data_IF_440763473716
#
_entry.id   IF_440763473716
#
_cell.length_a   1.000
_cell.length_b   1.000
_cell.length_c   1.000
_cell.angle_alpha   90.00
_cell.angle_beta   90.00
_cell.angle_gamma   90.00
#
_symmetry.space_group_name_H-M   'P 1'
#
loop_
_entity.id
_entity.type
_entity.pdbx_description
1 polymer ?
#
# COMPACT_ATOMS: atom_id res chain seq x y z
N UNK A 1 -16.33 -29.23 -56.54
CA UNK A 1 -16.18 -30.15 -55.44
C UNK A 1 -15.08 -29.74 -54.38
N UNK A 2 -13.91 -29.67 -55.46
CA UNK A 2 -12.77 -29.86 -54.95
C UNK A 2 -12.25 -28.53 -53.88
N UNK A 3 -12.92 -27.57 -53.97
CA UNK A 3 -12.46 -25.90 -53.40
C UNK A 3 -13.40 -26.08 -52.10
N UNK A 4 -14.57 -26.88 -51.98
CA UNK A 4 -15.21 -26.98 -50.36
C UNK A 4 -14.62 -27.79 -49.51
N UNK A 5 -14.13 -28.95 -50.09
CA UNK A 5 -13.77 -29.77 -49.34
C UNK A 5 -12.13 -29.31 -48.74
N UNK A 6 -11.23 -28.58 -49.33
CA UNK A 6 -10.43 -28.01 -48.85
C UNK A 6 -10.30 -26.58 -47.85
N UNK A 7 -11.39 -26.12 -47.71
CA UNK A 7 -12.24 -25.19 -47.36
C UNK A 7 -12.91 -25.44 -45.83
N UNK A 8 -13.44 -26.56 -45.67
CA UNK A 8 -14.07 -27.63 -44.80
C UNK A 8 -12.34 -28.49 -43.92
N UNK A 9 -11.14 -28.97 -44.72
CA UNK A 9 -10.09 -29.56 -44.48
C UNK A 9 -9.59 -28.07 -43.72
N UNK A 10 -9.27 -27.05 -43.83
CA UNK A 10 -8.99 -25.75 -43.21
C UNK A 10 -10.01 -25.65 -41.63
N UNK A 11 -11.05 -25.97 -41.59
CA UNK A 11 -12.10 -25.16 -40.53
C UNK A 11 -11.33 -26.62 -39.85
N UNK A 12 -11.60 -27.96 -40.50
CA UNK A 12 -11.45 -28.89 -39.00
C UNK A 12 -9.87 -28.54 -38.85
N UNK A 13 -8.99 -28.46 -39.31
CA UNK A 13 -7.75 -28.46 -39.00
C UNK A 13 -7.38 -27.25 -37.92
N UNK A 14 -8.07 -25.76 -38.03
CA UNK A 14 -8.07 -25.29 -37.06
C UNK A 14 -9.05 -25.38 -36.13
N UNK A 15 -10.32 -25.99 -35.73
CA UNK A 15 -10.82 -26.88 -34.89
C UNK A 15 -10.26 -27.75 -33.97
N UNK A 16 -8.97 -28.93 -34.79
CA UNK A 16 -8.50 -29.44 -34.04
C UNK A 16 -7.63 -28.88 -33.62
N UNK A 17 -6.36 -27.79 -33.74
CA UNK A 17 -5.54 -27.11 -33.44
C UNK A 17 -6.30 -26.11 -32.15
N UNK A 18 -7.03 -25.56 -32.10
CA UNK A 18 -7.84 -24.95 -31.01
C UNK A 18 -8.43 -26.38 -29.74
N UNK A 19 -8.42 -27.56 -29.82
CA UNK A 19 -8.78 -28.29 -28.73
C UNK A 19 -7.45 -28.71 -28.36
N UNK A 20 -6.49 -28.97 -29.16
CA UNK A 20 -5.13 -29.63 -28.92
C UNK A 20 -4.75 -28.66 -28.09
N UNK A 21 -5.12 -27.40 -28.22
CA UNK A 21 -4.01 -26.20 -27.21
C UNK A 21 -4.74 -26.18 -26.08
N UNK A 22 -5.85 -26.55 -25.78
CA UNK A 22 -6.78 -27.02 -24.90
C UNK A 22 -5.95 -28.25 -23.76
N UNK A 23 -5.78 -29.01 -24.45
CA UNK A 23 -4.80 -30.03 -23.82
C UNK A 23 -3.05 -30.53 -23.77
N UNK A 24 -2.57 -29.58 -24.43
CA UNK A 24 -1.16 -29.81 -24.32
C UNK A 24 -0.64 -29.15 -23.26
N UNK A 25 0.50 -29.49 -22.84
CA UNK A 25 1.79 -28.75 -21.48
C UNK A 25 2.25 -27.84 -22.38
N UNK A 26 1.62 -27.10 -23.31
CA UNK A 26 2.42 -25.87 -23.83
C UNK A 26 2.35 -24.45 -23.07
N UNK A 27 3.77 -24.02 -23.00
CA UNK A 27 3.66 -22.55 -22.70
C UNK A 27 2.91 -21.69 -22.73
N UNK A 28 2.13 -21.00 -21.97
CA UNK A 28 1.22 -19.82 -22.28
C UNK A 28 1.38 -18.99 -23.38
N UNK A 29 2.88 -18.52 -23.85
CA UNK A 29 2.79 -17.18 -25.04
C UNK A 29 3.04 -18.36 -25.92
N UNK A 30 3.18 -19.97 -26.15
CA UNK A 30 3.12 -20.71 -27.23
C UNK A 30 1.40 -20.61 -27.61
N UNK A 31 0.97 -20.70 -26.95
CA UNK A 31 -0.57 -21.47 -26.50
C UNK A 31 -1.27 -20.43 -27.32
N UNK A 32 -0.98 -19.15 -26.89
CA UNK A 32 -1.51 -17.52 -27.79
C UNK A 32 -1.13 -17.67 -29.00
N UNK A 33 0.11 -17.93 -29.69
CA UNK A 33 0.57 -17.92 -30.73
C UNK A 33 -0.15 -18.71 -32.00
N UNK A 34 -0.26 -20.00 -31.37
CA UNK A 34 -1.40 -21.18 -31.85
C UNK A 34 -2.61 -20.70 -32.44
N UNK A 35 -3.03 -20.31 -31.51
CA UNK A 35 -4.66 -20.10 -31.58
C UNK A 35 -4.47 -18.74 -32.63
N UNK A 36 -3.81 -17.48 -32.24
CA UNK A 36 -3.65 -16.70 -33.47
C UNK A 36 -3.79 -17.11 -35.11
N UNK A 37 -2.31 -18.19 -35.10
CA UNK A 37 -1.81 -18.90 -36.37
C UNK A 37 -3.39 -19.56 -36.48
N UNK A 38 -4.18 -20.16 -35.97
CA UNK A 38 -5.36 -21.01 -36.69
C UNK A 38 -6.72 -20.06 -36.76
N UNK A 39 -6.63 -18.57 -36.62
CA UNK A 39 -7.74 -17.90 -36.20
C UNK A 39 -7.58 -17.32 -38.34
N UNK A 40 -6.03 -17.40 -38.44
CA UNK A 40 -5.66 -16.51 -39.50
C UNK A 40 -6.15 -17.44 -40.96
N UNK A 41 -5.40 -18.59 -40.39
CA UNK A 41 -5.39 -19.95 -40.90
C UNK A 41 -7.45 -19.86 -41.91
N UNK A 42 -8.34 -19.91 -40.51
CA UNK A 42 -9.94 -20.05 -40.85
C UNK A 42 -10.22 -18.69 -41.75
N UNK A 43 -9.55 -17.61 -41.40
CA UNK A 43 -10.25 -16.74 -42.61
C UNK A 43 -9.51 -16.72 -43.67
N UNK A 44 -8.49 -16.93 -44.10
CA UNK A 44 -8.13 -17.72 -45.65
C UNK A 44 -9.11 -18.30 -46.13
N UNK A 45 -9.57 -19.31 -45.83
CA UNK A 45 -10.99 -19.68 -46.29
C UNK A 45 -12.17 -19.54 -46.86
N UNK A 46 -12.37 -18.00 -46.19
CA UNK A 46 -13.34 -17.24 -46.15
C UNK A 46 -13.53 -16.82 -48.17
N UNK A 47 -12.20 -16.33 -48.43
CA UNK A 47 -12.30 -16.01 -50.07
C UNK A 47 -12.14 -17.10 -51.18
N UNK A 48 -11.29 -18.44 -50.27
CA UNK A 48 -11.53 -19.64 -51.09
C UNK A 48 -12.93 -20.15 -51.17
N UNK A 49 -14.12 -20.04 -50.63
CA UNK A 49 -15.39 -20.10 -50.60
C UNK A 49 -16.39 -19.08 -51.41
N UNK A 50 -16.11 -17.76 -51.43
CA UNK A 50 -16.56 -16.63 -52.10
C UNK A 50 -16.53 -17.21 -53.80
N UNK A 51 -15.33 -17.33 -53.82
CA UNK A 51 -14.60 -17.34 -55.62
C UNK A 51 -15.72 -19.11 -56.12
N UNK A 52 -16.30 -19.69 -54.90
CA UNK A 52 -17.09 -21.23 -55.40
C UNK A 52 -18.54 -20.76 -55.91
N UNK A 53 -18.72 -19.83 -54.92
CA UNK A 53 -20.18 -19.36 -55.61
C UNK A 53 -20.27 -18.26 -56.42
N UNK A 54 -19.54 -17.54 -56.97
CA UNK A 54 -19.40 -16.78 -57.86
C UNK A 54 -19.62 -17.35 -59.13
N UNK A 55 -19.59 -19.05 -59.11
CA UNK A 55 -19.81 -19.61 -60.37
C UNK A 55 -20.86 -20.89 -60.50
N UNK A 56 -21.92 -20.20 -59.27
CA UNK A 56 -23.05 -21.47 -59.48
C UNK A 56 -24.29 -20.66 -58.48
N UNK A 57 -25.21 -20.44 -59.60
CA UNK A 57 -26.60 -20.05 -59.47
C UNK A 57 -27.87 -20.68 -58.93
N UNK A 58 -27.54 -21.31 -57.26
CA UNK A 58 -28.54 -22.34 -57.02
C UNK A 58 -28.58 -21.87 -55.22
N UNK A 59 -29.72 -21.68 -54.81
CA UNK A 59 -30.55 -20.79 -53.39
C UNK A 59 -29.55 -22.27 -52.21
N UNK A 60 -29.72 -23.44 -52.38
CA UNK A 60 -29.28 -24.66 -52.01
C UNK A 60 -27.86 -24.10 -51.41
N UNK A 61 -27.13 -23.87 -52.62
CA UNK A 61 -25.76 -23.71 -52.33
C UNK A 61 -25.27 -22.29 -51.82
N UNK A 62 -26.30 -21.24 -51.43
CA UNK A 62 -25.58 -20.11 -50.36
C UNK A 62 -26.66 -20.42 -49.20
N UNK A 63 -27.77 -20.97 -49.23
CA UNK A 63 -27.80 -21.63 -47.89
C UNK A 63 -26.49 -22.42 -47.44
N UNK A 64 -25.68 -23.29 -47.72
CA UNK A 64 -24.21 -23.76 -47.60
C UNK A 64 -23.52 -23.16 -47.24
N UNK A 65 -23.33 -21.70 -48.11
CA UNK A 65 -22.09 -21.07 -47.61
C UNK A 65 -22.55 -19.87 -46.47
N UNK A 66 -23.53 -19.79 -45.97
CA UNK A 66 -24.38 -19.04 -44.91
C UNK A 66 -23.98 -19.57 -43.94
N UNK A 67 -24.46 -21.28 -43.68
CA UNK A 67 -23.35 -21.59 -42.63
C UNK A 67 -22.22 -22.59 -42.26
N UNK A 68 -21.66 -22.46 -43.81
CA UNK A 68 -19.71 -22.50 -43.22
C UNK A 68 -19.58 -21.19 -42.90
N UNK A 69 -19.74 -19.85 -43.27
CA UNK A 69 -19.49 -18.55 -42.89
C UNK A 69 -19.96 -18.55 -41.16
N UNK A 70 -21.07 -18.89 -40.90
CA UNK A 70 -21.29 -19.12 -39.67
C UNK A 70 -20.41 -19.80 -38.48
N UNK A 71 -20.53 -20.41 -38.76
CA UNK A 71 -19.18 -21.60 -38.68
C UNK A 71 -18.08 -21.37 -38.18
N UNK A 72 -17.22 -20.39 -39.75
CA UNK A 72 -15.86 -19.77 -39.47
C UNK A 72 -16.12 -18.53 -38.44
N UNK A 73 -17.00 -17.92 -38.54
CA UNK A 73 -17.41 -16.75 -37.30
C UNK A 73 -17.10 -17.57 -35.77
N UNK A 74 -18.23 -18.88 -35.61
CA UNK A 74 -18.43 -19.06 -34.31
C UNK A 74 -16.95 -19.66 -33.87
N UNK A 75 -16.06 -20.13 -34.55
CA UNK A 75 -14.59 -20.74 -34.51
C UNK A 75 -14.12 -19.42 -34.08
N UNK A 76 -13.72 -18.80 -35.20
CA UNK A 76 -12.81 -17.42 -34.56
C UNK A 76 -13.36 -16.63 -33.03
N UNK A 77 -14.58 -16.85 -32.89
CA UNK A 77 -14.68 -16.32 -32.03
C UNK A 77 -13.99 -16.97 -30.94
N UNK A 78 -14.35 -18.34 -30.52
CA UNK A 78 -13.93 -19.25 -29.50
C UNK A 78 -12.48 -19.14 -29.44
N UNK A 79 -11.59 -19.33 -30.72
CA UNK A 79 -10.34 -18.93 -30.63
C UNK A 79 -9.56 -17.77 -29.93
N UNK A 80 -10.75 -17.02 -30.53
CA UNK A 80 -10.22 -15.23 -29.91
C UNK A 80 -10.61 -15.07 -27.84
N UNK A 81 -11.72 -16.01 -27.39
CA UNK A 81 -11.61 -16.27 -26.44
C UNK A 81 -11.00 -16.94 -25.69
N UNK A 82 -10.91 -18.31 -25.79
CA UNK A 82 -10.13 -18.78 -24.97
C UNK A 82 -8.21 -18.38 -25.26
N UNK A 83 -8.05 -17.27 -26.11
CA UNK A 83 -6.62 -16.71 -26.38
C UNK A 83 -6.69 -15.45 -25.03
N UNK A 84 -7.73 -14.82 -25.03
CA UNK A 84 -8.08 -14.05 -23.97
C UNK A 84 -8.05 -14.29 -22.56
N UNK A 85 -8.48 -15.81 -22.71
CA UNK A 85 -8.43 -16.58 -20.95
C UNK A 85 -7.44 -16.92 -20.70
N UNK A 86 -6.53 -17.56 -21.51
CA UNK A 86 -5.22 -18.09 -21.65
C UNK A 86 -4.20 -16.41 -20.93
N UNK A 87 -4.61 -15.71 -21.45
CA UNK A 87 -3.98 -14.02 -21.08
C UNK A 87 -4.10 -13.95 -19.82
N UNK A 88 -6.01 -14.17 -19.30
CA UNK A 88 -6.11 -13.77 -18.69
C UNK A 88 -5.23 -14.69 -17.27
N UNK A 89 -5.46 -15.98 -17.08
CA UNK A 89 -4.78 -16.45 -16.57
C UNK A 89 -3.47 -16.29 -16.14
N UNK A 90 -2.59 -16.09 -16.90
CA UNK A 90 -1.17 -15.53 -16.88
C UNK A 90 -1.22 -14.35 -16.50
N UNK A 91 -1.69 -13.21 -16.50
CA UNK A 91 -2.09 -12.26 -15.63
C UNK A 91 -2.59 -12.40 -14.18
N UNK A 92 -3.21 -13.03 -13.82
CA UNK A 92 -3.81 -13.61 -12.62
C UNK A 92 -2.72 -14.31 -11.59
N UNK A 93 -2.02 -15.28 -12.37
CA UNK A 93 -0.96 -15.19 -11.57
C UNK A 93 0.28 -14.31 -10.77
N UNK A 94 0.49 -13.09 -11.98
CA UNK A 94 1.39 -12.59 -11.29
C UNK A 94 0.33 -11.27 -10.57
N UNK A 95 -0.67 -10.92 -10.96
CA UNK A 95 -1.77 -10.34 -9.62
C UNK A 95 -1.40 -10.87 -8.22
N UNK A 96 -1.53 -12.59 -8.45
CA UNK A 96 -1.71 -13.15 -6.92
C UNK A 96 -0.06 -13.05 -6.43
N UNK A 97 0.93 -12.88 -7.03
CA UNK A 97 2.48 -13.03 -6.38
C UNK A 97 2.78 -11.28 -6.74
N UNK A 98 2.24 -10.74 -7.17
CA UNK A 98 1.66 -8.84 -6.53
C UNK A 98 1.07 -8.84 -5.31
N UNK A 99 -0.36 -9.24 -5.50
CA UNK A 99 -0.45 -9.05 -3.97
C UNK A 99 -0.23 -9.77 -2.57
N UNK A 100 0.41 -10.86 -3.11
CA UNK A 100 1.32 -11.89 -1.75
C UNK A 100 2.65 -10.71 -1.54
N UNK A 101 3.23 -9.91 -2.35
CA UNK A 101 4.24 -9.38 -1.88
C UNK A 101 3.53 -7.69 -1.25
N UNK A 102 2.85 -7.20 -2.07
CA UNK A 102 2.01 -5.75 -1.37
C UNK A 102 2.25 -6.34 0.21
N UNK A 103 1.21 -7.48 0.46
CA UNK A 103 0.81 -8.30 1.96
C UNK A 103 1.96 -8.34 2.77
N UNK A 104 2.75 -8.37 1.82
CA UNK A 104 4.18 -8.68 3.25
C UNK A 104 4.96 -7.39 3.40
N UNK A 105 4.83 -6.30 2.07
CA UNK A 105 5.14 -4.86 2.45
C UNK A 105 4.90 -4.30 3.55
N UNK A 106 3.30 -4.23 3.35
CA UNK A 106 2.18 -3.82 4.35
C UNK A 106 2.83 -4.20 5.55
N UNK A 107 2.89 -5.48 5.68
CA UNK A 107 2.87 -6.16 6.87
C UNK A 107 4.54 -5.45 7.58
N UNK A 108 5.49 -5.64 6.82
CA UNK A 108 6.80 -5.16 7.37
C UNK A 108 6.74 -3.44 7.51
N UNK A 109 5.77 -2.98 6.68
CA UNK A 109 6.07 -1.33 7.04
C UNK A 109 5.20 -1.26 8.42
N UNK A 110 4.23 -1.93 8.58
CA UNK A 110 3.73 -1.63 10.12
C UNK A 110 4.00 -2.02 11.34
N UNK A 111 4.64 -3.12 10.99
CA UNK A 111 6.29 -3.64 12.52
C UNK A 111 7.18 -2.82 12.68
N UNK A 112 7.69 -2.06 11.31
CA UNK A 112 8.79 -1.28 11.72
C UNK A 112 8.01 0.12 11.66
N UNK A 113 6.94 0.58 11.18
CA UNK A 113 6.11 1.64 12.26
C UNK A 113 6.02 1.52 13.97
N UNK A 114 5.67 0.15 14.27
CA UNK A 114 5.22 0.05 15.31
C UNK A 114 6.26 0.14 16.37
N UNK A 115 7.20 -0.51 16.01
CA UNK A 115 8.63 -0.49 16.66
C UNK A 115 9.59 0.59 16.94
N UNK A 116 9.01 1.92 15.56
CA UNK A 116 9.93 3.15 16.09
C UNK A 116 9.04 3.85 17.22
N UNK A 117 7.56 3.45 16.74
CA UNK A 117 6.82 4.18 17.76
C UNK A 117 7.01 3.62 19.14
N UNK A 118 6.92 2.13 19.58
CA UNK A 118 7.53 1.63 20.77
C UNK A 118 9.15 1.89 21.42
N UNK A 119 10.17 2.48 20.48
CA UNK A 119 11.33 3.01 21.18
C UNK A 119 11.00 4.01 21.07
N UNK A 120 10.32 5.51 20.41
CA UNK A 120 9.94 6.74 20.98
C UNK A 120 9.64 6.83 22.18
N UNK A 121 8.73 5.79 22.01
CA UNK A 121 7.55 6.07 23.40
C UNK A 121 8.15 5.45 24.62
N UNK A 122 9.03 4.15 24.59
CA UNK A 122 10.13 3.73 25.67
C UNK A 122 10.82 5.14 26.14
N UNK A 123 11.47 6.10 25.30
CA UNK A 123 12.42 7.32 25.66
C UNK A 123 11.71 8.53 26.30
N UNK A 124 10.68 8.66 25.45
CA UNK A 124 9.33 9.66 26.61
C UNK A 124 9.12 9.15 28.05
N UNK A 125 8.50 7.67 28.05
CA UNK A 125 8.73 7.24 28.98
C UNK A 125 9.39 7.39 30.14
N UNK A 126 10.92 6.98 30.34
CA UNK A 126 12.16 6.53 30.49
C UNK A 126 12.46 8.45 31.20
N UNK A 127 12.41 9.52 30.19
CA UNK A 127 12.74 11.05 30.21
C UNK A 127 11.79 11.60 31.07
N UNK A 128 9.90 10.80 31.46
CA UNK A 128 9.04 11.44 32.08
C UNK A 128 9.54 10.79 33.54
N UNK A 129 9.74 9.35 33.76
CA UNK A 129 10.08 8.66 34.91
C UNK A 129 11.36 9.42 35.87
N UNK A 130 12.08 10.12 34.77
CA UNK A 130 13.53 10.22 35.71
C UNK A 130 13.09 11.83 35.84
N UNK A 131 12.50 12.87 35.03
CA UNK A 131 11.98 13.90 35.73
C UNK A 131 11.20 13.73 36.89
N UNK A 132 10.28 12.90 37.17
CA UNK A 132 8.94 12.64 38.27
C UNK A 132 9.96 12.69 39.45
N UNK A 133 11.08 11.52 39.43
CA UNK A 133 12.03 11.36 40.48
C UNK A 133 12.84 12.50 40.36
N UNK A 134 12.66 13.52 40.31
CA UNK A 134 13.65 14.65 40.09
C UNK A 134 12.97 15.75 40.93
N UNK A 135 11.45 15.85 40.56
CA UNK A 135 10.71 16.38 41.34
C UNK A 135 9.89 16.06 42.77
N UNK A 136 10.06 14.89 43.11
CA UNK A 136 9.52 14.28 44.40
C UNK A 136 9.80 15.01 45.56
N UNK A 137 10.32 15.95 45.44
CA UNK A 137 10.77 16.68 46.78
C UNK A 137 9.31 17.76 46.44
N UNK A 138 8.56 18.02 45.49
CA UNK A 138 7.54 18.71 45.45
C UNK A 138 6.05 18.29 46.30
N UNK A 139 5.03 18.81 47.10
CA UNK A 139 3.89 17.56 47.59
C UNK A 139 3.18 16.60 46.67
N UNK A 140 2.74 15.78 47.04
CA UNK A 140 1.96 15.07 46.23
C UNK A 140 1.00 15.85 44.87
N UNK A 141 0.32 16.49 45.68
CA UNK A 141 -1.32 17.53 44.20
C UNK A 141 -0.15 17.88 43.46
N UNK A 142 1.33 19.11 43.70
CA UNK A 142 2.28 19.26 42.91
C UNK A 142 2.95 18.67 42.10
N UNK A 143 2.96 17.30 42.50
CA UNK A 143 3.95 16.49 41.69
C UNK A 143 2.78 15.56 40.38
N UNK A 144 1.10 15.51 41.25
CA UNK A 144 0.88 15.25 39.90
C UNK A 144 0.23 16.22 38.75
N UNK A 145 0.20 17.32 39.60
CA UNK A 145 -0.18 18.74 38.66
C UNK A 145 1.41 18.64 37.73
N UNK A 146 2.37 18.58 37.62
CA UNK A 146 3.69 18.53 37.17
C UNK A 146 3.83 17.61 35.97
N UNK A 147 3.73 16.15 36.99
CA UNK A 147 3.70 15.14 35.61
C UNK A 147 2.37 15.55 34.58
N UNK A 148 1.22 15.51 34.85
CA UNK A 148 0.51 15.86 34.16
C UNK A 148 0.49 17.14 33.19
N UNK A 149 1.18 18.05 33.38
CA UNK A 149 1.52 19.02 32.38
C UNK A 149 3.02 18.47 31.80
N UNK A 150 4.01 17.26 31.99
CA UNK A 150 5.07 16.83 31.28
C UNK A 150 4.94 16.25 30.61
N UNK A 151 3.85 15.04 30.46
CA UNK A 151 3.09 14.08 29.81
C UNK A 151 2.27 15.12 28.64
N UNK A 152 1.55 16.08 29.06
CA UNK A 152 0.88 16.44 28.13
C UNK A 152 2.27 17.50 26.72
N UNK A 153 2.83 17.59 27.26
CA UNK A 153 3.96 18.66 27.16
C UNK A 153 5.14 17.44 25.93
N UNK A 154 5.63 16.37 26.42
CA UNK A 154 6.39 15.38 26.19
C UNK A 154 5.76 14.85 24.96
N UNK A 155 4.56 14.29 25.11
CA UNK A 155 3.71 12.90 24.18
C UNK A 155 3.24 14.44 22.87
N UNK A 156 2.33 15.38 23.51
CA UNK A 156 1.52 16.31 22.49
C UNK A 156 2.15 17.45 22.61
N UNK A 157 3.09 17.94 22.68
CA UNK A 157 4.11 19.36 22.72
C UNK A 157 3.03 20.51 22.63
N UNK A 158 1.59 20.01 23.63
CA UNK A 158 0.82 20.92 24.54
C UNK A 158 1.38 21.21 25.94
N UNK A 159 1.42 22.71 26.19
CA UNK A 159 1.77 23.45 27.22
C UNK A 159 0.70 23.74 28.36
N UNK A 160 0.24 23.12 28.86
CA UNK A 160 -1.16 23.40 30.16
C UNK A 160 -0.61 24.31 31.39
N UNK A 161 -1.35 24.74 31.75
CA UNK A 161 -1.86 25.23 32.47
C UNK A 161 -1.72 24.77 34.42
N UNK A 162 -1.06 24.29 34.63
CA UNK A 162 -0.93 23.13 35.99
C UNK A 162 -2.02 23.69 37.05
N UNK A 163 -2.97 22.54 37.45
CA UNK A 163 -4.33 22.74 38.34
C UNK A 163 -3.65 22.81 39.77
N UNK A 164 -2.86 23.42 40.11
CA UNK A 164 -2.02 23.56 40.99
C UNK A 164 -1.19 24.62 40.80
N UNK A 165 -1.40 26.02 41.90
CA UNK A 165 0.05 26.41 41.89
C UNK A 165 1.42 26.05 42.72
N UNK A 166 2.58 25.83 41.69
CA UNK A 166 3.24 25.18 42.47
C UNK A 166 3.99 26.03 43.40
N UNK A 167 4.56 25.88 44.20
CA UNK A 167 4.99 27.00 45.11
C UNK A 167 6.89 26.51 44.98
N UNK A 168 7.03 27.83 45.67
CA UNK A 168 8.76 27.71 45.70
C UNK A 168 9.42 26.60 46.93
N UNK A 169 10.23 25.51 46.35
CA UNK A 169 10.66 24.87 47.54
C UNK A 169 11.94 25.17 47.55
N UNK A 170 12.41 25.07 48.46
CA UNK A 170 13.87 25.32 49.02
C UNK A 170 15.26 24.62 48.96
N UNK A 171 14.48 22.97 48.66
CA UNK A 171 15.22 21.89 48.22
C UNK A 171 15.43 21.90 46.72
N UNK A 172 15.05 22.65 45.75
CA UNK A 172 14.49 22.70 44.51
C UNK A 172 15.37 24.03 43.77
N UNK A 173 16.21 24.64 43.66
CA UNK A 173 16.63 25.81 43.01
C UNK A 173 15.78 26.19 41.42
N UNK A 174 15.91 26.87 41.09
CA UNK A 174 15.24 27.16 39.71
C UNK A 174 16.60 26.89 38.67
N UNK A 175 17.80 27.23 39.24
CA UNK A 175 19.29 25.90 37.94
C UNK A 175 19.03 24.68 38.25
N UNK A 176 18.34 23.86 39.20
CA UNK A 176 17.88 22.70 39.35
C UNK A 176 16.84 22.26 38.14
N UNK A 177 15.75 23.58 38.36
CA UNK A 177 14.67 22.75 37.64
C UNK A 177 14.96 23.09 35.92
N UNK A 178 15.79 24.04 35.37
CA UNK A 178 16.63 24.37 34.05
C UNK A 178 17.30 23.29 33.44
N UNK A 179 18.33 22.57 34.73
CA UNK A 179 18.92 21.35 34.35
C UNK A 179 18.06 20.11 34.43
N UNK A 180 17.14 19.68 35.27
CA UNK A 180 16.08 18.55 35.08
C UNK A 180 15.60 18.69 33.91
N UNK A 181 14.74 19.85 33.65
CA UNK A 181 13.51 19.98 32.14
C UNK A 181 14.94 19.96 30.97
N UNK A 182 15.86 20.53 30.92
CA UNK A 182 16.68 20.05 30.22
C UNK A 182 17.37 18.93 29.42
N UNK A 183 17.78 18.39 31.00
CA UNK A 183 18.26 16.98 30.62
C UNK A 183 16.96 16.01 30.23
N UNK A 184 15.75 16.31 30.92
CA UNK A 184 14.76 15.20 30.40
C UNK A 184 14.24 15.27 28.94
N UNK A 185 13.91 16.45 28.72
CA UNK A 185 13.41 17.01 27.65
C UNK A 185 14.41 17.29 26.01
N UNK A 186 15.73 17.25 26.61
CA UNK A 186 16.41 17.47 25.31
C UNK A 186 16.71 15.82 25.15
N UNK A 187 16.74 14.74 25.72
CA UNK A 187 16.63 13.46 25.58
C UNK A 187 15.41 12.91 24.37
N UNK A 188 14.23 13.99 24.31
CA UNK A 188 12.96 13.59 23.39
C UNK A 188 12.87 14.40 22.60
N UNK A 189 14.48 15.13 22.19
CA UNK A 189 14.38 16.13 20.68
C UNK A 189 12.73 17.16 21.09
N UNK A 190 12.89 17.79 22.20
CA UNK A 190 12.27 19.14 22.35
C UNK A 190 13.45 20.26 22.36
N UNK A 191 12.39 21.39 21.76
CA UNK A 191 13.64 22.60 22.14
C UNK A 191 13.37 23.28 22.55
N UNK A 192 14.62 23.71 22.90
CA UNK A 192 14.76 25.10 24.08
C UNK A 192 14.49 25.97 24.13
N UNK A 193 13.21 26.34 23.29
CA UNK A 193 12.42 27.10 23.02
C UNK A 193 11.28 26.71 23.70
N UNK A 194 10.72 25.84 23.66
CA UNK A 194 9.47 24.97 24.01
C UNK A 194 10.06 24.71 25.83
N UNK A 195 10.93 24.16 25.66
CA UNK A 195 11.34 23.70 27.28
C UNK A 195 11.44 25.36 28.42
N UNK A 196 11.99 26.16 28.25
CA UNK A 196 11.93 27.33 28.40
C UNK A 196 10.34 28.16 28.73
N UNK A 197 9.53 27.82 27.75
CA UNK A 197 8.22 28.17 27.68
C UNK A 197 7.22 27.18 28.70
N UNK A 198 7.45 25.71 28.57
CA UNK A 198 7.25 25.12 29.89
C UNK A 198 7.33 25.45 31.33
N UNK A 199 9.05 25.58 31.50
CA UNK A 199 9.42 25.80 32.66
C UNK A 199 8.54 26.95 33.03
N UNK A 200 8.58 27.89 32.10
CA UNK A 200 7.68 29.17 32.79
C UNK A 200 6.48 29.79 33.02
N UNK A 201 5.74 28.53 32.15
CA UNK A 201 4.11 28.65 32.50
C UNK A 201 3.74 27.76 33.85
N UNK A 202 4.32 26.09 33.84
CA UNK A 202 4.49 25.16 34.83
C UNK A 202 4.92 25.66 36.04
N UNK A 203 6.58 26.11 36.23
CA UNK A 203 6.73 26.42 37.44
C UNK A 203 6.87 28.65 37.35
N UNK A 204 5.28 28.82 37.53
CA UNK A 204 5.89 30.37 37.31
C UNK A 204 5.97 31.28 38.68
N UNK A 205 6.49 30.36 39.94
CA UNK A 205 6.67 30.87 40.53
C UNK A 205 7.73 31.07 40.89
N UNK A 206 8.96 30.15 40.65
CA UNK A 206 10.12 30.01 39.71
C UNK A 206 10.45 31.20 39.54
N UNK A 207 10.52 31.56 37.94
CA UNK A 207 10.15 32.19 36.76
C UNK A 207 9.54 33.63 36.52
N UNK A 208 9.71 34.18 37.31
CA UNK A 208 8.96 35.60 37.48
C UNK A 208 9.11 36.21 36.20
N UNK A 209 10.82 36.26 35.88
CA UNK A 209 11.07 36.91 34.33
C UNK A 209 10.66 36.19 33.07
N UNK A 210 9.74 35.23 33.29
CA UNK A 210 9.10 34.75 32.37
C UNK A 210 10.61 34.36 31.04
N UNK A 211 9.78 33.83 29.86
CA UNK A 211 10.28 32.72 28.88
C UNK A 211 11.31 33.00 28.86
N UNK A 212 11.75 34.55 28.16
CA UNK A 212 13.24 35.16 28.20
C UNK A 212 13.98 35.44 28.95
N UNK A 213 13.57 34.75 30.42
CA UNK A 213 14.97 34.52 31.37
C UNK A 213 15.52 33.48 31.16
N UNK A 214 14.29 32.48 31.11
CA UNK A 214 14.72 30.90 31.29
C UNK A 214 15.44 30.07 29.61
N UNK A 215 15.09 30.98 28.84
CA UNK A 215 15.49 30.59 27.73
C UNK A 215 17.09 30.81 27.35
N UNK A 216 17.11 32.34 27.84
CA UNK A 216 18.65 32.72 28.09
C UNK A 216 19.89 32.19 28.71
N UNK A 217 19.19 31.78 30.54
CA UNK A 217 20.30 31.20 31.24
C UNK A 217 19.90 29.41 31.58
N UNK A 218 18.95 29.00 30.73
CA UNK A 218 19.10 27.64 30.06
C UNK A 218 20.73 26.58 29.91
N UNK A 219 20.73 25.57 30.36
CA UNK A 219 22.03 25.37 29.96
C UNK A 219 22.62 24.57 28.37
#
# INVERSE_FOLDING_TARGET
>A
MGTALLALCFCALSLVLALFVGILPISDKAKIRFMYVGAALSLMAVPMMSHYIAGQNNIVDELRYQAVLVFIVVVCCYCFVMANMVKYNVMQKKVAVLEDTVEKLEQERAAAMSQAVDEEQHKVQEALDWFAAKISVFSKEEQEAINACAIAFAERDQIVIPKVSIAVNAKCSQADLMAYASSAFFKIGKKRKNIARFLSIVFKAYFPGGEGFVYKKMP
#
